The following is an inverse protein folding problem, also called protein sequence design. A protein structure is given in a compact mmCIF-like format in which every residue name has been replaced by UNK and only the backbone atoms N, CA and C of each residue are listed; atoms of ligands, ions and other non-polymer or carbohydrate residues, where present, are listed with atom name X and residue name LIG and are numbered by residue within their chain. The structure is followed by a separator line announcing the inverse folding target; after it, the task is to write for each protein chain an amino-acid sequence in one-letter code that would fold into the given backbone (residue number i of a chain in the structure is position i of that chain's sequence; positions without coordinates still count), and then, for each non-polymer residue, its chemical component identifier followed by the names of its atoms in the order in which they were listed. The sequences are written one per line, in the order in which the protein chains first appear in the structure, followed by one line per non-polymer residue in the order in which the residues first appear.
data_IF_108126153106
#
_entry.id   IF_108126153106
#
_cell.length_a   1.000
_cell.length_b   1.000
_cell.length_c   1.000
_cell.angle_alpha   90.00
_cell.angle_beta   90.00
_cell.angle_gamma   90.00
#
_symmetry.space_group_name_H-M   'P 1'
#
loop_
_entity.id
_entity.type
_entity.pdbx_description
1 polymer ?
#
# COMPACT_ATOMS: atom_id res chain seq x y z
N UNK A 1 -13.45 -10.00 6.94
CA UNK A 1 -12.51 -8.57 7.49
C UNK A 1 -13.21 -7.22 6.78
N UNK A 2 -13.53 -6.28 6.68
CA UNK A 2 -12.96 -5.53 6.21
C UNK A 2 -11.70 -5.47 5.83
N UNK A 3 -10.98 -4.44 4.88
CA UNK A 3 -9.51 -4.26 4.11
C UNK A 3 -8.78 -3.35 5.52
N UNK A 4 -7.68 -3.56 5.61
CA UNK A 4 -6.87 -2.76 6.24
C UNK A 4 -7.04 -2.53 7.74
N UNK A 5 -7.75 -3.66 8.34
CA UNK A 5 -7.90 -3.77 10.15
C UNK A 5 -7.65 -4.65 10.79
N UNK A 6 -6.90 -4.23 11.79
CA UNK A 6 -6.45 -5.17 13.08
C UNK A 6 -6.79 -4.63 14.26
N UNK A 7 -7.18 -4.96 15.60
CA UNK A 7 -7.22 -3.99 16.69
C UNK A 7 -6.33 -3.45 17.24
N UNK A 8 -4.93 -3.20 16.81
CA UNK A 8 -3.40 -2.10 16.89
C UNK A 8 -3.70 -1.34 15.86
N UNK A 9 -3.70 -1.63 14.65
CA UNK A 9 -3.45 -1.06 13.17
C UNK A 9 -4.50 -1.35 11.99
N UNK A 10 -4.54 0.22 11.77
CA UNK A 10 -5.73 0.56 10.81
C UNK A 10 -5.24 1.08 9.50
N UNK A 11 -5.38 0.50 8.60
CA UNK A 11 -5.01 1.39 7.53
C UNK A 11 -6.02 2.37 6.51
N UNK A 12 -5.50 3.94 6.71
CA UNK A 12 -6.92 4.41 6.60
C UNK A 12 -6.65 4.62 5.23
N UNK A 13 -5.98 5.39 4.55
CA UNK A 13 -5.67 5.61 3.34
C UNK A 13 -4.49 5.48 2.43
N UNK A 14 -4.45 5.18 1.06
CA UNK A 14 -2.93 5.44 0.90
C UNK A 14 -2.96 6.88 -0.15
N UNK A 15 -1.61 7.17 -0.27
CA UNK A 15 -1.90 9.01 -1.23
C UNK A 15 -0.84 8.25 -2.24
N UNK A 16 -1.41 8.51 -4.01
CA UNK A 16 -0.66 8.24 -4.77
C UNK A 16 -0.53 8.98 -5.05
N UNK A 17 1.13 9.40 -5.65
CA UNK A 17 1.34 11.20 -6.08
C UNK A 17 2.49 10.65 -7.68
N UNK A 18 1.44 10.83 -8.32
CA UNK A 18 2.45 10.60 -9.53
C UNK A 18 2.78 12.17 -10.47
N UNK A 19 4.47 11.80 -11.02
CA UNK A 19 4.65 13.24 -11.41
C UNK A 19 3.91 13.79 -12.84
N UNK A 20 3.74 15.32 -11.97
CA UNK A 20 2.59 15.88 -13.22
C UNK A 20 1.41 15.70 -12.90
N UNK A 21 1.03 15.22 -12.25
CA UNK A 21 -0.42 14.88 -11.70
C UNK A 21 -0.67 15.12 -10.48
N UNK A 22 -2.21 15.30 -10.28
CA UNK A 22 -2.74 15.63 -9.08
C UNK A 22 -2.93 13.93 -8.18
N UNK A 23 -2.45 14.87 -6.39
CA UNK A 23 -2.34 13.18 -5.77
C UNK A 23 -4.02 12.83 -5.37
N UNK A 24 -3.95 11.20 -5.74
CA UNK A 24 -4.80 10.55 -5.87
C UNK A 24 -4.92 9.91 -4.38
N UNK A 25 -6.27 10.12 -3.82
CA UNK A 25 -6.35 9.62 -2.49
C UNK A 25 -7.27 8.29 -2.73
N UNK A 26 -6.87 7.06 -2.17
CA UNK A 26 -7.35 5.83 -2.23
C UNK A 26 -7.72 5.35 -0.76
N UNK A 27 -9.09 5.27 -0.12
CA UNK A 27 -9.60 5.30 1.16
C UNK A 27 -9.55 3.28 0.77
N UNK A 28 -8.85 2.84 2.47
CA UNK A 28 -8.53 1.50 2.76
C UNK A 28 -9.27 1.12 3.44
N UNK A 29 -9.77 1.72 4.85
CA UNK A 29 -10.41 1.67 5.43
C UNK A 29 -12.06 1.80 5.78
N UNK A 30 -12.77 0.41 5.87
CA UNK A 30 -14.38 0.72 5.37
C UNK A 30 -14.71 0.31 3.88
N UNK A 31 -13.47 -0.21 2.96
CA UNK A 31 -14.15 -0.45 1.86
C UNK A 31 -13.84 -2.09 1.36
N UNK A 32 -14.99 -2.53 0.69
CA UNK A 32 -14.59 -3.58 -0.06
C UNK A 32 -13.49 -4.20 -0.76
N UNK A 33 -13.24 -3.35 -2.03
CA UNK A 33 -12.15 -3.34 -2.59
C UNK A 33 -10.81 -1.90 -3.00
N UNK A 34 -9.75 -2.26 -2.43
CA UNK A 34 -8.84 -1.79 -3.00
C UNK A 34 -8.38 -1.45 -4.23
N UNK A 35 -8.56 0.00 -5.31
CA UNK A 35 -7.93 -0.08 -6.52
C UNK A 35 -7.47 1.45 -6.90
N UNK A 36 -5.80 1.41 -7.00
CA UNK A 36 -4.92 1.91 -7.56
C UNK A 36 -4.37 2.23 -9.19
N UNK A 37 -5.05 3.44 -9.60
CA UNK A 37 -4.70 3.53 -11.32
C UNK A 37 -3.67 4.61 -11.22
N UNK A 38 -2.39 3.91 -11.99
CA UNK A 38 -1.28 4.30 -12.54
C UNK A 38 -0.98 4.11 -13.81
N UNK A 39 -0.56 5.02 -14.94
CA UNK A 39 -0.07 5.45 -16.11
C UNK A 39 0.97 4.65 -16.01
N UNK A 40 1.02 3.92 -17.26
CA UNK A 40 2.45 3.33 -18.04
C UNK A 40 3.67 4.45 -17.85
N UNK A 41 4.98 4.16 -17.60
CA UNK A 41 6.31 5.04 -17.68
C UNK A 41 5.77 6.36 -16.54
N UNK A 42 5.70 6.22 -15.73
CA UNK A 42 5.36 7.30 -14.51
C UNK A 42 6.14 6.88 -13.68
N UNK A 43 6.29 8.05 -13.06
CA UNK A 43 7.34 7.96 -11.68
C UNK A 43 6.27 8.27 -10.79
N UNK A 44 6.09 7.42 -9.70
CA UNK A 44 5.34 7.26 -8.88
C UNK A 44 5.62 7.40 -7.06
N UNK A 45 5.19 8.02 -6.32
CA UNK A 45 5.34 7.58 -4.92
C UNK A 45 4.03 7.12 -4.23
N UNK A 46 4.19 6.20 -3.27
CA UNK A 46 3.19 6.16 -2.26
C UNK A 46 3.22 6.78 -1.02
N UNK A 47 2.09 7.18 -0.69
CA UNK A 47 2.68 7.07 1.36
C UNK A 47 1.35 6.41 1.92
N UNK A 48 1.10 5.93 2.80
CA UNK A 48 0.65 5.16 3.12
C UNK A 48 -0.07 6.74 4.93
N UNK A 49 -1.12 6.36 5.32
CA UNK A 49 -1.69 6.92 6.37
C UNK A 49 -2.59 5.66 7.02
N UNK A 50 -2.29 5.42 8.58
CA UNK A 50 -2.62 4.64 9.29
C UNK A 50 -2.53 5.12 10.78
N UNK A 51 -3.36 4.65 11.54
CA UNK A 51 -3.50 4.76 12.91
C UNK A 51 -3.16 3.53 13.81
N UNK A 52 -2.70 4.05 14.89
CA UNK A 52 -2.61 2.60 15.90
C UNK A 52 -3.28 3.40 17.27
N UNK A 53 -4.03 2.04 17.48
CA UNK A 53 -4.46 1.79 18.53
C UNK A 53 -5.00 1.73 19.76
N UNK A 54 -4.68 0.47 19.99
CA UNK A 54 -4.30 -0.15 21.88
C UNK A 54 -2.92 -0.27 22.42
N UNK A 55 -2.02 -0.51 21.18
CA UNK A 55 -0.91 -1.36 21.36
C UNK A 55 0.48 -0.71 20.57
N UNK A 56 1.57 -0.18 21.55
CA UNK A 56 2.94 0.21 20.47
C UNK A 56 3.26 -0.91 19.88
N UNK A 57 3.71 -0.44 18.41
CA UNK A 57 3.82 -1.43 17.11
C UNK A 57 5.32 -0.71 17.25
N UNK A 58 6.06 -1.85 17.32
CA UNK A 58 7.38 -1.79 17.18
C UNK A 58 8.15 -2.54 15.76
N UNK A 59 8.98 -2.18 15.11
CA UNK A 59 9.22 -2.56 13.80
C UNK A 59 8.33 -2.79 12.73
N UNK A 60 7.59 -1.96 12.84
CA UNK A 60 6.29 -2.00 11.75
C UNK A 60 6.90 -1.83 10.03
N UNK A 61 6.68 -3.24 9.99
CA UNK A 61 7.03 -3.39 8.21
C UNK A 61 5.21 -3.83 7.43
N UNK A 62 5.94 -3.83 6.43
CA UNK A 62 4.76 -3.57 4.85
C UNK A 62 5.43 -4.64 3.85
N UNK A 63 4.82 -5.51 3.13
CA UNK A 63 5.05 -6.35 2.40
C UNK A 63 4.47 -6.57 1.71
N UNK A 64 5.00 -5.55 -0.24
CA UNK A 64 4.07 -5.61 -1.05
C UNK A 64 4.37 -6.94 -2.28
N UNK A 65 3.43 -7.90 -2.54
CA UNK A 65 3.60 -8.57 -3.00
C UNK A 65 2.56 -8.75 -4.59
N UNK A 66 3.25 -8.24 -5.89
CA UNK A 66 2.28 -7.69 -6.80
C UNK A 66 2.36 -9.45 -7.97
N UNK A 67 1.31 -9.92 -8.50
CA UNK A 67 1.23 -11.19 -9.59
C UNK A 67 0.64 -10.26 -10.82
N UNK A 68 1.17 -11.23 -11.65
CA UNK A 68 0.18 -10.88 -13.07
C UNK A 68 0.36 -12.61 -13.75
N UNK A 69 -0.89 -13.07 -14.30
CA UNK A 69 -1.29 -14.11 -14.30
C UNK A 69 -0.75 -15.28 -13.69
N UNK A 70 -1.24 -14.97 -12.49
CA UNK A 70 -0.80 -15.54 -11.42
C UNK A 70 1.05 -16.07 -10.88
N UNK A 71 1.87 -15.22 -11.60
CA UNK A 71 3.05 -15.36 -11.23
C UNK A 71 3.48 -14.32 -10.48
N UNK A 72 4.42 -14.07 -9.69
CA UNK A 72 4.70 -13.25 -8.87
C UNK A 72 5.53 -12.37 -9.90
N UNK A 73 5.41 -10.39 -10.25
CA UNK A 73 5.91 -9.76 -11.04
C UNK A 73 6.77 -9.08 -10.46
N UNK A 74 6.49 -8.68 -9.03
CA UNK A 74 7.38 -7.91 -8.01
C UNK A 74 7.09 -8.46 -6.68
N UNK A 75 8.12 -7.58 -6.07
CA UNK A 75 7.65 -8.10 -4.32
C UNK A 75 8.99 -6.38 -3.88
N UNK A 76 7.86 -6.14 -2.91
CA UNK A 76 8.91 -5.47 -2.05
C UNK A 76 8.70 -5.56 -0.80
N UNK A 77 9.94 -5.17 -0.27
CA UNK A 77 9.89 -5.32 1.64
C UNK A 77 9.92 -4.11 1.79
N UNK A 78 9.13 -3.34 2.93
CA UNK A 78 9.08 -1.91 3.57
C UNK A 78 8.99 -1.47 4.44
N UNK A 79 9.71 -1.40 5.33
CA UNK A 79 10.22 -0.50 6.47
C UNK A 79 9.66 0.49 6.89
N UNK A 80 8.53 0.51 7.58
CA UNK A 80 7.85 1.64 8.23
C UNK A 80 8.78 2.46 8.96
N UNK A 81 8.73 1.53 10.33
CA UNK A 81 9.47 2.67 11.49
C UNK A 81 9.46 1.64 12.40
N UNK A 82 10.73 2.21 13.12
CA UNK A 82 10.78 1.49 14.22
C UNK A 82 10.16 1.48 15.52
N UNK A 83 9.22 2.18 15.86
CA UNK A 83 8.09 2.44 16.76
C UNK A 83 7.36 3.46 16.24
N UNK A 84 5.69 3.26 16.74
CA UNK A 84 4.51 3.90 16.89
C UNK A 84 3.67 3.90 17.84
N UNK A 85 3.29 4.57 18.52
CA UNK A 85 2.88 4.56 19.51
C UNK A 85 1.39 4.73 19.28
N UNK A 86 0.35 4.43 20.42
CA UNK A 86 -0.81 4.49 20.39
C UNK A 86 -1.43 5.82 20.01
N UNK A 87 -2.10 6.60 19.01
CA UNK A 87 -2.78 8.03 18.80
C UNK A 87 -3.69 8.32 18.36
N UNK A 88 -4.42 9.19 18.91
CA UNK A 88 -5.50 9.62 18.07
C UNK A 88 -5.42 10.50 16.55
N UNK A 89 -3.76 10.78 16.32
CA UNK A 89 -3.57 11.43 14.92
C UNK A 89 -2.98 10.38 14.04
N UNK A 90 -3.56 10.62 12.88
CA UNK A 90 -2.74 9.31 11.86
C UNK A 90 -1.24 9.75 11.56
N UNK A 91 -0.90 8.59 11.56
CA UNK A 91 0.57 8.34 10.83
C UNK A 91 0.90 8.28 9.66
N UNK A 92 1.74 8.94 8.90
CA UNK A 92 2.16 8.58 7.27
C UNK A 92 3.29 8.13 7.17
N UNK A 93 3.43 7.37 6.01
CA UNK A 93 4.94 7.08 5.63
C UNK A 93 4.94 7.08 4.21
N UNK A 94 5.81 8.07 3.62
CA UNK A 94 6.12 7.86 1.79
C UNK A 94 7.05 6.94 1.84
N UNK A 95 7.11 6.17 0.62
CA UNK A 95 7.85 5.13 0.71
C UNK A 95 8.71 5.43 -0.71
N UNK A 96 9.96 5.30 -0.81
CA UNK A 96 10.66 5.61 -2.18
C UNK A 96 10.29 5.37 -3.30
N UNK A 97 10.23 6.80 -4.54
CA UNK A 97 9.75 6.74 -5.64
C UNK A 97 9.90 5.41 -6.44
N UNK A 98 8.86 5.12 -7.27
CA UNK A 98 9.34 3.80 -8.13
C UNK A 98 8.59 4.13 -9.35
N UNK A 99 8.96 3.29 -10.57
CA UNK A 99 8.18 3.53 -11.99
C UNK A 99 7.27 2.81 -12.61
N UNK A 100 6.54 2.99 -12.99
CA UNK A 100 5.45 2.00 -13.88
C UNK A 100 6.27 1.52 -15.53
N UNK A 101 6.25 0.09 -15.74
CA UNK A 101 6.93 -0.30 -16.83
C UNK A 101 6.04 0.19 -17.94
N UNK A 102 6.52 0.46 -18.95
CA UNK A 102 5.98 1.12 -20.18
C UNK A 102 5.69 -0.45 -21.35
N UNK A 103 4.57 -0.09 -22.27
CA UNK A 103 4.30 -0.77 -23.35
C UNK A 103 2.84 -1.53 -23.42
N UNK A 104 2.51 -1.76 -24.10
CA UNK A 104 1.01 -2.44 -23.94
C UNK A 104 0.77 -4.03 -23.39
N UNK A 105 1.88 -4.35 -23.51
CA UNK A 105 1.88 -5.70 -23.03
C UNK A 105 1.89 -5.69 -21.37
N UNK A 106 1.84 -4.86 -20.19
CA UNK A 106 2.52 -4.33 -19.26
C UNK A 106 0.97 -3.36 -19.17
N UNK A 107 0.27 -3.04 -19.44
CA UNK A 107 -0.88 -2.34 -19.03
C UNK A 107 -1.81 -3.45 -18.43
N UNK A 108 -3.16 -3.15 -17.84
CA UNK A 108 -4.03 -4.32 -17.09
C UNK A 108 -3.79 -4.12 -15.63
N UNK A 109 -4.93 -5.04 -15.17
CA UNK A 109 -4.55 -5.20 -13.80
C UNK A 109 -3.72 -5.87 -13.49
N UNK A 110 -2.98 -5.68 -12.12
CA UNK A 110 -2.07 -6.75 -11.75
C UNK A 110 -2.83 -7.06 -9.95
N UNK A 111 -2.98 -7.73 -9.63
CA UNK A 111 -3.50 -8.40 -8.17
C UNK A 111 -2.63 -8.16 -7.16
N UNK A 112 -2.84 -7.78 -5.90
CA UNK A 112 -1.82 -7.02 -5.27
C UNK A 112 -1.86 -7.86 -3.80
N UNK A 113 -0.82 -8.34 -2.77
CA UNK A 113 -1.24 -8.60 -1.41
C UNK A 113 -0.21 -7.89 -0.80
N UNK A 114 -0.68 -7.33 0.36
CA UNK A 114 0.34 -6.71 1.56
C UNK A 114 -0.31 -7.16 2.91
N UNK A 115 0.93 -7.59 3.34
CA UNK A 115 1.35 -8.10 4.57
C UNK A 115 1.84 -7.16 5.42
N UNK A 116 1.12 -7.04 6.81
CA UNK A 116 1.55 -5.88 7.68
C UNK A 116 2.21 -6.65 8.76
N UNK A 117 3.11 -6.68 9.33
CA UNK A 117 3.88 -6.91 10.70
C UNK A 117 3.96 -6.29 11.41
N UNK A 118 4.23 -6.57 12.75
CA UNK A 118 4.52 -5.26 14.12
C UNK A 118 5.13 -6.49 15.10
N UNK A 119 6.14 -6.03 15.95
CA UNK A 119 6.28 -6.63 17.20
C UNK A 119 7.07 -8.61 17.53
N UNK A 120 7.45 -8.20 15.50
CA UNK A 120 7.65 -10.01 15.06
C UNK A 120 6.64 -10.77 15.42
N UNK A 121 5.45 -10.17 14.67
CA UNK A 121 4.17 -11.05 14.06
C UNK A 121 3.60 -10.64 13.21
N UNK A 122 2.75 -10.97 12.21
CA UNK A 122 2.32 -10.70 11.35
C UNK A 122 0.41 -9.97 12.02
N UNK A 123 0.40 -9.18 11.74
CA UNK A 123 -0.86 -8.65 12.34
C UNK A 123 -1.65 -8.59 10.83
N UNK A 124 -2.23 -8.86 9.88
CA UNK A 124 -2.99 -9.00 9.12
C UNK A 124 -2.62 -8.92 7.43
N UNK A 125 -3.21 -9.16 6.56
CA UNK A 125 -2.81 -9.78 5.05
C UNK A 125 -4.01 -8.60 4.64
N UNK A 126 -3.91 -7.65 3.60
CA UNK A 126 -5.26 -7.32 2.78
C UNK A 126 -4.77 -7.27 1.13
N UNK A 127 -6.00 -7.46 0.56
CA UNK A 127 -5.46 -7.59 -1.04
C UNK A 127 -6.33 -6.51 -1.88
N UNK A 128 -5.35 -6.03 -2.93
CA UNK A 128 -6.18 -4.95 -3.57
C UNK A 128 -5.17 -5.03 -4.68
N UNK A 129 -5.98 -3.82 -5.72
CA UNK A 129 -5.31 -3.99 -7.36
C UNK A 129 -4.81 -3.11 -7.50
N UNK A 130 -3.70 -3.28 -8.59
CA UNK A 130 -3.17 -1.81 -9.25
C UNK A 130 -3.16 -2.10 -10.61
N UNK A 131 -4.26 -0.89 -11.29
CA UNK A 131 -3.95 -1.13 -13.13
C UNK A 131 -2.80 0.14 -13.35
N UNK A 132 -2.48 -0.85 -14.40
CA UNK A 132 -1.60 0.55 -15.21
C UNK A 132 -2.42 0.61 -17.05
N UNK A 133 -2.67 1.62 -16.60
CA UNK A 133 -3.13 2.25 -17.92
C UNK A 133 -2.43 3.20 -18.92
N UNK A 134 -2.82 3.45 -19.98
CA UNK A 134 -2.56 3.81 -20.58
C UNK A 134 -2.44 5.80 -19.91
N UNK A 135 -1.03 6.24 -20.44
CA UNK A 135 -0.41 7.59 -20.29
C UNK A 135 -1.49 8.47 -21.13
#
# INVERSE_FOLDING_TARGET
MPQGSHPDLTIVKFVCSVEGQEDKEIQVEGVDEVKVKIPENSKYTMTIFFKVNNNELKDLKYVQVMKKHGLTVKQRDMFIGESYAPSEEIYSKTFEQDVTPGGFLVRGVYPATSTYSANGETLFTSDWSLEITKK
#
